data_IF_766510377166
#
_entry.id   IF_766510377166
#
_cell.length_a   1.000
_cell.length_b   1.000
_cell.length_c   1.000
_cell.angle_alpha   90.00
_cell.angle_beta   90.00
_cell.angle_gamma   90.00
#
_symmetry.space_group_name_H-M   'P 1'
#
loop_
_entity.id
_entity.type
_entity.pdbx_description
1 polymer ?
#
# COMPACT_ATOMS: atom_id res chain seq x y z
N UNK A 1 -19.21 18.36 3.31
CA UNK A 1 -19.03 17.79 4.78
C UNK A 1 -19.57 16.56 5.16
N UNK A 2 -20.69 17.15 6.11
CA UNK A 2 -21.38 15.98 6.84
C UNK A 2 -21.42 14.26 6.55
N UNK A 3 -21.83 14.50 5.19
CA UNK A 3 -21.63 13.28 4.47
C UNK A 3 -20.90 12.32 4.37
N UNK A 4 -19.40 13.05 3.95
CA UNK A 4 -18.36 12.46 3.90
C UNK A 4 -17.34 12.16 4.94
N UNK A 5 -17.52 12.94 5.84
CA UNK A 5 -17.00 13.11 7.17
C UNK A 5 -17.87 11.76 8.02
N UNK A 6 -19.28 11.43 7.91
CA UNK A 6 -19.44 10.35 8.13
C UNK A 6 -19.41 8.79 7.89
N UNK A 7 -19.42 8.90 6.26
CA UNK A 7 -18.66 7.77 5.19
C UNK A 7 -17.19 7.62 5.87
N UNK A 8 -16.13 8.40 6.13
CA UNK A 8 -15.36 8.24 6.61
C UNK A 8 -15.05 7.54 8.04
N UNK A 9 -15.95 7.99 8.81
CA UNK A 9 -16.22 7.45 10.49
C UNK A 9 -16.36 5.76 9.94
N UNK A 10 -17.71 5.82 9.50
CA UNK A 10 -17.75 4.24 8.76
C UNK A 10 -17.26 3.08 8.13
N UNK A 11 -16.28 3.62 7.43
CA UNK A 11 -15.31 2.65 6.80
C UNK A 11 -14.30 2.40 8.21
N UNK A 12 -13.68 3.60 8.81
CA UNK A 12 -12.98 3.09 9.50
C UNK A 12 -13.63 2.17 10.79
N UNK A 13 -14.62 2.27 11.38
CA UNK A 13 -15.32 1.27 11.89
C UNK A 13 -15.90 -0.11 11.54
N UNK A 14 -15.84 0.19 10.26
CA UNK A 14 -16.48 -1.38 9.56
C UNK A 14 -15.17 -2.23 9.27
N UNK A 15 -13.81 -1.04 8.70
CA UNK A 15 -12.61 -2.11 8.42
C UNK A 15 -12.07 -2.40 10.05
N UNK A 16 -12.21 -1.50 11.04
CA UNK A 16 -11.35 -1.91 12.19
C UNK A 16 -11.99 -3.56 12.80
N UNK A 17 -13.01 -3.91 12.32
CA UNK A 17 -14.38 -5.19 12.39
C UNK A 17 -13.40 -6.22 11.35
N UNK A 18 -13.68 -5.44 10.06
CA UNK A 18 -13.83 -6.74 8.91
C UNK A 18 -11.83 -7.22 8.77
N UNK A 19 -11.02 -6.34 8.91
CA UNK A 19 -9.76 -5.82 8.54
C UNK A 19 -9.06 -5.51 9.42
N UNK A 20 -8.17 -6.13 10.97
CA UNK A 20 -8.17 -5.20 12.22
C UNK A 20 -6.85 -4.68 11.51
N UNK A 21 -6.00 -5.99 11.29
CA UNK A 21 -4.33 -5.71 10.67
C UNK A 21 -3.96 -4.69 9.81
N UNK A 22 -5.17 -4.03 9.04
CA UNK A 22 -5.05 -2.96 7.50
C UNK A 22 -6.28 -2.45 8.24
N UNK A 23 -6.83 -1.78 9.17
CA UNK A 23 -8.17 -0.74 9.32
C UNK A 23 -7.54 0.52 8.75
N UNK A 24 -8.32 1.30 7.94
CA UNK A 24 -8.19 2.64 7.63
C UNK A 24 -8.61 3.22 8.90
N UNK A 25 -7.23 4.09 9.39
CA UNK A 25 -7.58 5.04 10.14
C UNK A 25 -7.32 6.66 9.36
N UNK A 26 -6.75 6.91 8.53
CA UNK A 26 -6.95 7.66 7.65
C UNK A 26 -6.46 7.45 6.49
N UNK A 27 -7.82 7.56 5.63
CA UNK A 27 -8.14 6.91 3.91
C UNK A 27 -8.31 8.46 3.29
N UNK A 28 -8.44 8.22 1.92
CA UNK A 28 -8.92 9.24 1.63
C UNK A 28 -10.09 10.14 1.80
N UNK A 29 -11.64 9.24 2.29
CA UNK A 29 -12.36 10.21 2.40
C UNK A 29 -12.02 11.10 3.91
N UNK A 30 -11.23 10.50 4.73
CA UNK A 30 -10.67 11.43 5.85
C UNK A 30 -9.85 12.73 5.45
N UNK A 31 -8.91 12.39 4.35
CA UNK A 31 -8.50 13.26 3.73
C UNK A 31 -9.07 14.79 3.23
N UNK A 32 -9.91 14.02 2.20
CA UNK A 32 -11.30 14.95 1.57
C UNK A 32 -11.76 15.82 2.65
N UNK A 33 -12.44 15.51 3.16
CA UNK A 33 -13.16 15.89 4.79
C UNK A 33 -12.23 17.15 5.45
N UNK A 34 -10.66 16.51 5.64
CA UNK A 34 -10.60 17.34 6.16
C UNK A 34 -9.65 18.42 5.27
N UNK A 35 -9.32 18.18 4.30
CA UNK A 35 -9.30 19.08 2.95
C UNK A 35 -9.74 19.78 2.90
N UNK A 36 -11.00 19.90 2.35
CA UNK A 36 -12.28 20.97 2.09
C UNK A 36 -12.25 21.51 3.58
N UNK A 37 -12.15 20.83 4.65
CA UNK A 37 -12.14 22.37 5.65
C UNK A 37 -10.91 23.39 5.73
N UNK A 38 -9.94 22.93 5.78
CA UNK A 38 -8.73 23.52 5.32
C UNK A 38 -8.52 24.48 4.47
N UNK A 39 -9.04 23.82 3.34
CA UNK A 39 -9.08 24.29 1.87
C UNK A 39 -9.60 25.97 2.45
N UNK A 40 -10.73 25.81 2.80
CA UNK A 40 -11.43 27.18 3.26
C UNK A 40 -10.98 28.54 3.50
N UNK A 41 -9.35 28.39 4.57
CA UNK A 41 -9.06 29.35 4.68
C UNK A 41 -7.79 29.78 3.65
N UNK A 42 -7.95 28.89 2.50
CA UNK A 42 -7.73 28.97 0.91
C UNK A 42 -7.93 30.04 0.40
N UNK A 43 -9.53 30.05 0.24
CA UNK A 43 -10.42 30.63 -0.63
C UNK A 43 -10.21 32.46 -0.84
N UNK A 44 -9.53 33.03 0.14
CA UNK A 44 -9.51 34.26 0.30
C UNK A 44 -7.83 34.43 0.06
N UNK A 45 -6.89 33.82 0.00
CA UNK A 45 -5.69 33.61 -0.33
C UNK A 45 -5.76 34.36 -2.15
N UNK A 46 -4.31 35.20 -2.48
CA UNK A 46 -4.14 35.31 -4.38
C UNK A 46 -3.47 33.24 -4.51
N UNK A 47 -4.21 33.80 -6.08
CA UNK A 47 -4.10 32.23 -6.34
C UNK A 47 -2.42 31.73 -6.37
N UNK A 48 -1.02 32.86 -7.13
CA UNK A 48 0.00 32.63 -6.52
C UNK A 48 0.83 32.22 -5.61
N UNK A 49 0.47 32.81 -4.27
CA UNK A 49 0.37 32.71 -2.74
C UNK A 49 -0.19 31.14 -2.54
N UNK A 50 -1.42 30.88 -2.93
CA UNK A 50 -1.73 29.29 -2.72
C UNK A 50 -0.89 27.82 -3.37
N UNK A 51 -0.50 28.54 -4.57
CA UNK A 51 0.51 27.81 -5.74
C UNK A 51 1.49 27.53 -5.13
N UNK A 52 1.77 28.35 -4.22
CA UNK A 52 3.56 28.09 -3.50
C UNK A 52 3.36 27.21 -2.24
N UNK A 53 2.33 27.70 -1.72
CA UNK A 53 2.21 26.46 -0.43
C UNK A 53 1.59 25.28 -0.99
N UNK A 54 1.18 24.99 -2.00
CA UNK A 54 0.77 24.12 -2.79
C UNK A 54 2.05 23.41 -2.54
N UNK A 55 2.77 23.94 -3.60
CA UNK A 55 4.27 23.25 -4.09
C UNK A 55 4.89 23.05 -2.31
N UNK A 56 4.94 23.75 -1.56
CA UNK A 56 5.25 23.13 -0.13
C UNK A 56 5.09 22.54 0.48
N UNK A 57 3.61 21.82 0.76
CA UNK A 57 3.39 20.86 1.01
C UNK A 57 3.39 19.68 0.06
N UNK A 58 3.27 19.97 -1.21
CA UNK A 58 4.16 18.61 -1.82
C UNK A 58 5.17 18.50 -1.61
N UNK A 59 6.14 19.15 -1.67
CA UNK A 59 7.81 18.34 -1.23
C UNK A 59 8.20 18.39 0.13
N UNK A 60 7.33 18.82 1.27
CA UNK A 60 7.67 18.29 2.75
C UNK A 60 7.82 17.36 3.00
N UNK A 61 7.18 15.98 2.48
CA UNK A 61 7.71 14.80 2.92
C UNK A 61 9.07 14.67 1.73
N UNK A 62 9.33 14.77 1.24
CA UNK A 62 10.91 14.80 0.94
C UNK A 62 12.22 15.36 1.54
N UNK A 63 11.94 16.26 2.66
CA UNK A 63 12.99 17.13 3.42
C UNK A 63 12.11 17.14 4.83
N UNK A 64 10.94 16.88 5.23
CA UNK A 64 10.82 17.26 6.62
C UNK A 64 10.43 15.48 7.52
N UNK A 65 10.83 14.32 6.17
CA UNK A 65 10.28 13.07 6.97
C UNK A 65 11.13 12.68 8.22
N UNK A 66 10.93 12.35 9.75
CA UNK A 66 11.52 12.55 10.81
C UNK A 66 10.45 11.44 11.86
N UNK A 67 11.72 10.39 12.58
CA UNK A 67 10.97 9.68 13.47
C UNK A 67 9.85 10.20 14.30
N UNK A 68 10.06 11.63 14.75
CA UNK A 68 9.26 12.21 15.53
C UNK A 68 7.70 12.14 14.95
N UNK A 69 7.12 12.17 13.58
CA UNK A 69 6.14 11.88 13.43
C UNK A 69 5.68 10.18 13.15
N UNK A 70 6.64 9.38 13.61
CA UNK A 70 6.02 7.85 13.74
C UNK A 70 5.01 7.68 15.10
N UNK A 71 4.62 8.55 15.46
CA UNK A 71 3.90 8.97 16.62
C UNK A 71 2.58 8.14 16.09
N UNK A 72 1.38 7.27 17.05
CA UNK A 72 0.58 6.87 15.90
C UNK A 72 -0.68 8.70 15.69
N UNK A 73 -0.56 9.38 16.64
CA UNK A 73 -1.33 10.11 16.55
C UNK A 73 -1.21 11.04 15.68
N UNK A 74 -0.02 11.01 15.07
CA UNK A 74 0.51 11.89 13.93
C UNK A 74 0.80 11.41 12.73
N UNK A 75 0.81 10.03 12.48
CA UNK A 75 0.69 9.44 10.98
C UNK A 75 -0.40 10.06 10.19
N UNK A 76 -1.44 10.94 10.50
CA UNK A 76 -2.68 11.68 9.52
C UNK A 76 -1.97 12.88 8.73
N UNK A 77 -0.65 13.25 9.20
CA UNK A 77 0.56 14.17 9.09
C UNK A 77 0.98 13.46 7.72
N UNK A 78 1.39 12.45 7.32
CA UNK A 78 2.54 12.02 6.31
C UNK A 78 3.56 12.13 6.16
N UNK A 79 4.39 12.65 7.38
CA UNK A 79 5.80 12.78 7.88
C UNK A 79 6.69 11.98 8.57
N UNK A 80 5.57 10.99 8.97
CA UNK A 80 6.30 9.70 9.03
C UNK A 80 7.37 8.86 8.59
N UNK A 81 8.76 8.68 9.42
CA UNK A 81 9.82 8.10 8.66
C UNK A 81 9.39 6.90 7.93
N UNK A 82 8.67 5.83 8.56
CA UNK A 82 7.99 4.75 8.87
C UNK A 82 6.43 5.13 9.02
N UNK A 83 6.21 4.65 7.21
CA UNK A 83 4.35 4.61 7.18
C UNK A 83 3.95 3.31 7.60
N UNK A 84 2.72 3.93 8.02
CA UNK A 84 2.03 2.72 8.96
C UNK A 84 1.21 1.71 7.82
N UNK A 85 1.00 0.26 8.35
CA UNK A 85 0.53 -0.39 7.11
C UNK A 85 -0.99 -0.13 7.49
N UNK A 86 -1.52 0.02 6.37
CA UNK A 86 -3.56 0.84 6.17
C UNK A 86 -3.78 -0.21 5.05
N UNK A 87 -5.15 -0.59 4.73
CA UNK A 87 -5.71 -0.46 3.79
C UNK A 87 -6.09 0.48 2.62
N UNK A 88 -5.92 1.74 3.54
CA UNK A 88 -6.18 2.89 2.58
C UNK A 88 -5.43 3.76 3.52
N UNK A 89 -4.13 5.12 2.85
CA UNK A 89 -3.41 5.47 3.63
C UNK A 89 -3.15 6.56 3.14
N UNK A 90 -4.10 7.97 2.93
CA UNK A 90 -4.00 9.18 2.27
C UNK A 90 -3.61 10.38 3.00
N UNK A 91 -2.52 10.22 3.51
CA UNK A 91 -1.85 11.29 4.87
C UNK A 91 -2.14 12.60 4.48
N UNK A 92 -2.51 14.00 5.23
CA UNK A 92 -2.04 15.65 4.69
C UNK A 92 -1.37 15.63 3.43
N UNK A 93 -0.29 15.25 3.91
CA UNK A 93 0.84 15.36 2.66
C UNK A 93 1.50 14.77 2.13
N UNK A 94 1.61 14.27 0.81
CA UNK A 94 1.57 15.38 0.29
C UNK A 94 0.23 15.59 -0.79
N UNK A 95 -1.27 14.87 -0.08
CA UNK A 95 -2.12 15.38 -0.44
C UNK A 95 -2.88 16.28 -0.46
N UNK A 96 -2.80 17.05 0.27
CA UNK A 96 -4.01 18.77 0.25
C UNK A 96 -3.12 19.59 -0.38
N UNK A 97 -1.81 19.03 -0.95
CA UNK A 97 -0.90 20.43 -1.81
C UNK A 97 -1.72 20.17 -3.11
N UNK A 98 -2.27 18.61 -3.36
CA UNK A 98 -2.93 19.08 -4.75
C UNK A 98 -4.12 19.64 -4.59
N UNK A 99 -5.12 19.39 -3.57
CA UNK A 99 -6.07 20.37 -3.44
C UNK A 99 -5.93 22.05 -3.31
N UNK A 100 -4.72 22.11 -2.97
CA UNK A 100 -4.39 23.66 -2.69
C UNK A 100 -3.91 23.99 -4.72
N UNK A 101 -3.31 23.28 -5.04
CA UNK A 101 -3.14 23.57 -6.81
C UNK A 101 -4.41 23.52 -7.49
N UNK A 102 -5.22 22.72 -7.00
CA UNK A 102 -6.86 22.78 -7.80
C UNK A 102 -7.72 24.29 -7.63
N UNK A 103 -7.42 24.74 -6.10
CA UNK A 103 -8.22 25.96 -5.69
C UNK A 103 -7.09 27.15 -6.53
N UNK A 104 -6.09 27.14 -6.42
CA UNK A 104 -5.40 27.92 -7.19
C UNK A 104 -5.60 27.82 -8.90
N UNK A 105 -5.36 26.77 -9.37
CA UNK A 105 -6.11 26.67 -11.29
C UNK A 105 -7.34 27.21 -11.23
N UNK A 106 -8.34 26.91 -10.30
CA UNK A 106 -9.63 27.31 -10.40
C UNK A 106 -9.61 28.82 -10.61
N UNK A 107 -8.94 29.29 -9.66
CA UNK A 107 -8.69 31.05 -8.90
C UNK A 107 -8.32 31.88 -10.51
N UNK A 108 -7.31 31.05 -10.98
CA UNK A 108 -6.67 31.43 -12.42
C UNK A 108 -7.16 31.34 -13.58
N UNK A 109 -7.97 30.19 -13.65
CA UNK A 109 -9.00 29.81 -14.92
C UNK A 109 -10.32 30.75 -14.96
N UNK A 110 -10.52 30.83 -13.52
CA UNK A 110 -11.75 32.21 -13.36
C UNK A 110 -11.51 33.40 -13.92
N UNK A 111 -10.20 33.90 -13.35
CA UNK A 111 -9.91 35.30 -13.56
C UNK A 111 -9.27 35.55 -15.03
N UNK A 112 -9.21 34.75 -16.44
CA UNK A 112 -9.02 34.38 -17.44
C UNK A 112 -10.06 34.32 -18.34
N UNK A 113 -10.92 33.53 -17.93
CA UNK A 113 -12.35 33.85 -18.87
C UNK A 113 -12.35 32.30 -19.55
N UNK A 114 -11.23 31.02 -19.00
CA UNK A 114 -10.98 29.83 -19.97
C UNK A 114 -12.20 29.18 -19.02
N UNK A 115 -12.90 29.03 -17.67
CA UNK A 115 -13.49 28.12 -16.85
C UNK A 115 -15.33 28.68 -17.63
N UNK A 116 -15.32 30.31 -18.23
CA UNK A 116 -16.34 30.50 -19.28
C UNK A 116 -16.83 29.63 -20.64
N UNK A 117 -15.39 29.82 -20.89
CA UNK A 117 -15.51 29.00 -22.43
C UNK A 117 -15.34 27.14 -22.45
N UNK A 118 -15.14 27.10 -21.18
CA UNK A 118 -15.15 25.78 -20.81
C UNK A 118 -16.61 25.04 -20.70
N UNK A 119 -17.68 26.00 -20.21
CA UNK A 119 -18.75 26.18 -19.76
C UNK A 119 -20.06 25.41 -20.79
N UNK A 120 -19.54 26.52 -22.06
CA UNK A 120 -20.10 26.37 -23.36
C UNK A 120 -19.92 24.84 -23.72
N UNK A 121 -18.81 23.46 -23.39
CA UNK A 121 -18.42 22.57 -24.10
C UNK A 121 -19.56 21.72 -23.06
N UNK A 122 -20.69 21.70 -23.59
CA UNK A 122 -22.09 20.72 -23.23
C UNK A 122 -21.29 19.30 -23.62
N UNK A 123 -21.26 18.37 -23.09
CA UNK A 123 -20.94 16.99 -22.61
C UNK A 123 -22.33 16.28 -23.82
N UNK A 124 -22.24 15.66 -24.83
CA UNK A 124 -22.97 15.12 -25.46
C UNK A 124 -23.62 14.06 -24.63
N UNK A 125 -25.21 13.66 -25.07
CA UNK A 125 -25.89 12.54 -24.18
C UNK A 125 -24.87 11.31 -24.22
N UNK A 126 -23.57 10.59 -24.57
CA UNK A 126 -22.94 9.65 -24.36
C UNK A 126 -22.35 9.94 -23.04
N UNK A 127 -22.18 11.31 -22.50
CA UNK A 127 -21.58 11.46 -21.41
C UNK A 127 -22.47 11.04 -20.36
N UNK A 128 -23.92 11.14 -20.33
CA UNK A 128 -24.81 11.36 -19.66
C UNK A 128 -24.52 9.77 -18.29
N UNK A 129 -23.99 9.08 -18.68
CA UNK A 129 -23.33 7.45 -18.14
C UNK A 129 -22.26 8.08 -16.85
N UNK A 130 -21.87 8.80 -17.36
CA UNK A 130 -20.53 9.32 -16.78
C UNK A 130 -20.68 10.76 -15.62
N UNK A 131 -21.69 11.65 -15.93
CA UNK A 131 -22.07 12.24 -15.42
C UNK A 131 -22.99 11.92 -14.31
N UNK A 132 -23.87 10.74 -14.31
CA UNK A 132 -24.60 9.39 -13.60
C UNK A 132 -23.36 9.33 -12.37
N UNK A 133 -22.27 8.37 -12.57
CA UNK A 133 -21.56 7.96 -12.21
C UNK A 133 -20.89 9.32 -10.92
N UNK A 134 -20.63 10.27 -11.53
CA UNK A 134 -20.05 11.76 -10.93
C UNK A 134 -20.91 11.60 -10.11
N UNK A 135 -22.36 12.24 -10.34
CA UNK A 135 -23.14 13.17 -9.02
C UNK A 135 -23.28 12.08 -7.63
N UNK A 136 -23.02 10.69 -7.87
CA UNK A 136 -22.88 9.30 -7.42
C UNK A 136 -21.96 8.90 -6.77
N UNK A 137 -20.89 9.92 -6.95
CA UNK A 137 -19.35 9.12 -6.65
C UNK A 137 -19.18 8.82 -5.44
N UNK A 138 -19.54 9.27 -4.10
CA UNK A 138 -19.61 8.97 -2.99
C UNK A 138 -20.29 7.32 -2.53
N UNK A 139 -21.39 7.47 -3.37
CA UNK A 139 -22.14 6.07 -3.49
C UNK A 139 -21.40 4.91 -3.90
N UNK A 140 -20.88 5.25 -5.45
CA UNK A 140 -19.99 4.51 -5.97
C UNK A 140 -18.65 3.84 -5.55
N UNK A 141 -17.94 5.24 -4.66
CA UNK A 141 -16.86 5.07 -4.56
C UNK A 141 -16.84 4.34 -2.63
N UNK A 142 -18.00 3.97 -2.23
CA UNK A 142 -18.50 2.84 -1.07
C UNK A 142 -18.68 1.50 -1.24
N UNK A 143 -19.25 1.34 -2.28
CA UNK A 143 -20.17 0.02 -3.14
C UNK A 143 -19.06 -0.92 -3.85
N UNK A 144 -17.68 -0.02 -4.78
CA UNK A 144 -16.98 -0.32 -5.23
C UNK A 144 -16.05 -1.45 -4.51
N UNK A 145 -15.49 -1.11 -3.08
CA UNK A 145 -14.83 -2.83 -2.51
C UNK A 145 -15.30 -3.76 -2.01
N UNK A 146 -16.64 -3.64 -1.97
CA UNK A 146 -17.44 -5.20 -1.43
C UNK A 146 -17.65 -5.60 -2.69
N UNK A 147 -17.97 -4.89 -3.61
CA UNK A 147 -18.48 -5.51 -5.12
C UNK A 147 -17.60 -6.31 -5.53
N UNK A 148 -16.42 -5.76 -5.76
CA UNK A 148 -15.16 -5.69 -6.37
C UNK A 148 -14.26 -7.26 -5.50
N UNK A 149 -14.79 -6.85 -4.11
CA UNK A 149 -14.38 -8.40 -3.85
C UNK A 149 -15.40 -9.12 -3.93
N UNK A 150 -16.38 -9.57 -3.81
CA UNK A 150 -17.75 -10.02 -4.23
C UNK A 150 -17.23 -10.49 -5.16
N UNK A 151 -17.00 -9.94 -6.84
CA UNK A 151 -16.94 -10.31 -8.32
C UNK A 151 -15.50 -11.75 -7.73
N UNK A 152 -14.38 -10.76 -7.25
CA UNK A 152 -12.84 -11.48 -7.34
C UNK A 152 -13.48 -13.17 -6.88
N UNK A 153 -13.81 -13.18 -5.31
CA UNK A 153 -14.46 -14.11 -4.47
C UNK A 153 -15.66 -15.14 -5.52
N UNK A 154 -16.74 -15.00 -6.33
CA UNK A 154 -17.10 -15.31 -7.44
C UNK A 154 -16.45 -16.23 -8.25
N UNK A 155 -15.67 -15.34 -8.67
CA UNK A 155 -14.59 -15.98 -9.82
C UNK A 155 -13.94 -17.06 -9.10
N UNK A 156 -13.34 -16.98 -8.12
CA UNK A 156 -12.29 -17.80 -8.02
C UNK A 156 -13.18 -18.85 -7.16
N UNK A 157 -14.12 -19.37 -7.13
CA UNK A 157 -14.84 -20.25 -7.16
C UNK A 157 -15.06 -20.97 -8.61
N UNK A 158 -15.07 -20.26 -9.64
CA UNK A 158 -15.07 -21.13 -11.03
C UNK A 158 -13.78 -21.36 -11.66
N UNK A 159 -12.75 -20.28 -11.36
CA UNK A 159 -11.09 -20.23 -11.80
C UNK A 159 -10.23 -20.26 -10.46
N UNK A 160 -10.09 -21.52 -9.65
CA UNK A 160 -8.87 -21.05 -8.53
C UNK A 160 -8.02 -20.87 -9.38
N UNK A 161 -7.33 -19.72 -8.42
CA UNK A 161 -5.83 -20.19 -8.24
C UNK A 161 -5.39 -21.21 -7.86
N UNK A 162 -4.20 -21.31 -8.71
CA UNK A 162 -3.53 -22.43 -8.56
C UNK A 162 -2.61 -22.37 -7.71
N UNK A 163 -3.21 -22.82 -6.28
CA UNK A 163 -1.93 -22.74 -4.88
C UNK A 163 -0.96 -23.99 -5.30
N UNK A 164 0.10 -23.21 -5.44
CA UNK A 164 1.38 -24.16 -5.00
C UNK A 164 1.70 -24.80 -3.67
N UNK A 165 2.07 -25.72 -3.39
CA UNK A 165 1.92 -25.97 -2.16
C UNK A 165 3.06 -25.04 -1.26
N UNK A 166 3.34 -24.88 0.04
CA UNK A 166 4.20 -24.25 0.91
C UNK A 166 5.71 -24.60 0.37
N UNK A 167 6.23 -26.18 0.25
CA UNK A 167 7.32 -26.72 -0.13
C UNK A 167 7.81 -26.19 -1.59
N UNK A 168 6.76 -26.42 -3.06
CA UNK A 168 7.42 -25.80 -4.22
C UNK A 168 7.59 -24.17 -4.14
N UNK A 169 6.66 -23.49 -2.99
CA UNK A 169 6.74 -22.30 -3.03
C UNK A 169 8.15 -21.48 -2.44
N UNK A 170 8.20 -22.60 -0.93
CA UNK A 170 9.79 -22.72 -0.32
C UNK A 170 11.06 -22.44 -1.12
N UNK A 171 11.34 -23.52 -1.48
CA UNK A 171 12.04 -24.46 -2.89
C UNK A 171 12.29 -23.33 -4.23
N UNK A 172 11.41 -22.93 -4.36
CA UNK A 172 11.48 -21.27 -5.74
C UNK A 172 11.74 -20.83 -4.92
N UNK A 173 11.24 -19.78 -3.64
CA UNK A 173 12.11 -18.66 -3.31
C UNK A 173 13.33 -18.80 -2.58
N UNK A 174 14.13 -19.69 -2.07
CA UNK A 174 15.16 -19.85 -1.61
C UNK A 174 16.05 -20.27 -2.73
N UNK A 175 15.60 -20.55 -3.82
CA UNK A 175 16.92 -20.81 -5.14
C UNK A 175 17.17 -19.76 -5.37
N UNK A 176 16.32 -18.99 -5.74
CA UNK A 176 16.08 -17.66 -6.40
C UNK A 176 16.93 -16.50 -5.42
N UNK A 177 16.39 -16.84 -4.07
CA UNK A 177 17.75 -16.11 -3.38
C UNK A 177 18.85 -16.41 -3.03
N UNK A 178 19.60 -18.05 -3.27
CA UNK A 178 20.58 -18.21 -3.18
C UNK A 178 21.47 -18.09 -4.01
N UNK A 179 21.04 -18.06 -5.57
CA UNK A 179 21.26 -18.10 -6.65
C UNK A 179 21.90 -16.75 -6.98
N UNK A 180 21.60 -15.91 -5.91
CA UNK A 180 22.46 -14.38 -6.27
C UNK A 180 23.92 -14.24 -5.82
N UNK A 181 24.19 -15.44 -4.80
CA UNK A 181 25.35 -15.41 -4.34
C UNK A 181 26.43 -16.69 -4.56
N UNK A 182 25.45 -17.82 -4.86
CA UNK A 182 26.06 -19.55 -5.64
C UNK A 182 25.49 -19.89 -6.62
N UNK A 183 26.06 -20.78 -7.14
CA UNK A 183 25.62 -21.42 -8.08
C UNK A 183 24.29 -22.15 -7.97
N UNK A 184 23.86 -22.91 -9.10
CA UNK A 184 22.36 -23.50 -9.17
C UNK A 184 22.43 -24.59 -8.73
N UNK A 185 23.90 -25.49 -8.83
CA UNK A 185 23.89 -27.10 -8.31
C UNK A 185 23.97 -26.79 -6.65
N UNK A 186 24.75 -26.14 -6.04
CA UNK A 186 24.84 -25.54 -4.93
C UNK A 186 23.42 -25.22 -3.95
N UNK A 187 22.87 -24.35 -4.89
CA UNK A 187 21.59 -23.97 -4.46
C UNK A 187 20.32 -24.95 -4.50
N UNK A 188 20.49 -25.96 -5.60
CA UNK A 188 19.72 -26.70 -5.43
C UNK A 188 19.28 -27.71 -4.33
N UNK A 189 21.05 -28.00 -3.89
CA UNK A 189 21.14 -29.23 -2.52
C UNK A 189 21.01 -28.63 -1.72
N UNK A 190 21.17 -27.18 -1.13
CA UNK A 190 21.16 -26.18 -0.04
C UNK A 190 19.40 -25.99 0.11
N UNK A 191 19.03 -25.72 -0.65
CA UNK A 191 17.63 -25.37 -0.59
C UNK A 191 16.48 -26.77 0.03
N UNK A 192 17.31 -27.86 -0.95
CA UNK A 192 16.44 -29.10 -0.40
C UNK A 192 16.95 -29.51 0.94
N UNK A 193 18.20 -29.38 1.64
CA UNK A 193 18.45 -29.50 3.01
C UNK A 193 17.95 -28.50 3.62
N UNK A 194 17.52 -27.03 3.49
CA UNK A 194 17.11 -26.00 4.39
C UNK A 194 15.38 -26.76 4.29
N UNK A 195 15.00 -26.91 4.07
CA UNK A 195 13.37 -27.60 3.51
C UNK A 195 12.95 -29.11 4.50
N UNK A 196 14.10 -29.50 4.11
CA UNK A 196 14.02 -31.02 5.10
C UNK A 196 13.71 -31.34 6.45
N UNK A 197 15.08 -29.77 6.88
CA UNK A 197 15.19 -29.56 7.96
C UNK A 197 14.41 -28.96 8.61
N UNK A 198 13.21 -27.56 8.35
CA UNK A 198 12.24 -26.69 8.63
C UNK A 198 11.07 -27.99 8.64
N UNK A 199 10.96 -28.52 7.83
CA UNK A 199 9.87 -29.93 7.65
C UNK A 199 9.99 -30.74 9.10
N UNK A 200 11.55 -31.40 9.67
CA UNK A 200 11.87 -32.45 10.40
C UNK A 200 11.32 -31.60 11.61
N UNK A 201 11.64 -30.54 12.07
CA UNK A 201 11.37 -29.72 13.39
C UNK A 201 9.67 -28.70 13.24
N UNK A 202 8.81 -29.00 11.59
CA UNK A 202 7.54 -28.56 12.25
C UNK A 202 7.83 -26.92 12.06
N UNK A 203 8.66 -26.53 11.74
CA UNK A 203 9.15 -25.21 11.91
C UNK A 203 8.82 -24.22 10.51
N UNK A 204 8.48 -25.05 9.52
CA UNK A 204 8.09 -24.25 8.11
C UNK A 204 6.51 -22.98 8.62
N UNK A 205 5.68 -23.59 9.44
CA UNK A 205 5.01 -22.57 9.15
C UNK A 205 5.51 -21.23 9.91
N UNK A 206 6.70 -21.35 10.95
CA UNK A 206 7.04 -19.98 12.03
C UNK A 206 7.57 -19.27 11.11
N UNK A 207 8.14 -19.78 9.91
CA UNK A 207 8.90 -18.68 8.37
C UNK A 207 8.17 -18.30 8.05
N UNK A 208 6.85 -18.90 7.27
CA UNK A 208 5.71 -18.21 6.65
C UNK A 208 5.08 -16.88 7.48
N UNK A 209 4.57 -17.87 8.96
CA UNK A 209 4.32 -16.56 9.54
C UNK A 209 5.43 -15.15 9.59
N UNK A 210 6.70 -14.92 9.48
CA UNK A 210 7.77 -14.28 9.48
C UNK A 210 8.01 -14.29 10.78
N UNK A 211 8.32 -15.14 11.69
CA UNK A 211 8.67 -14.88 13.34
C UNK A 211 9.61 -14.15 13.21
N UNK A 212 9.81 -12.96 14.05
CA UNK A 212 10.64 -11.93 13.83
C UNK A 212 11.60 -11.89 15.39
N UNK A 213 11.71 -13.22 16.24
CA UNK A 213 11.57 -13.17 17.52
C UNK A 213 13.36 -13.52 17.41
N UNK A 214 14.67 -12.93 18.63
CA UNK A 214 15.90 -13.21 18.39
C UNK A 214 16.26 -14.71 18.16
N UNK A 215 15.77 -15.29 19.17
CA UNK A 215 15.92 -16.90 19.14
C UNK A 215 15.27 -17.65 17.61
N UNK A 216 14.26 -17.69 16.96
CA UNK A 216 14.36 -17.71 15.76
C UNK A 216 14.84 -17.48 14.57
N UNK A 217 15.88 -16.34 14.74
CA UNK A 217 16.97 -15.56 13.57
C UNK A 217 18.11 -16.15 13.51
N UNK A 218 18.52 -16.42 15.02
CA UNK A 218 19.49 -17.15 15.75
C UNK A 218 19.36 -18.63 14.89
N UNK A 219 18.44 -19.58 15.50
CA UNK A 219 18.15 -20.28 15.14
C UNK A 219 18.08 -20.69 13.57
N UNK A 220 17.76 -20.13 12.64
CA UNK A 220 17.37 -19.99 11.36
C UNK A 220 18.47 -19.84 10.48
N UNK A 221 19.83 -18.68 10.91
CA UNK A 221 21.41 -19.00 10.98
C UNK A 221 21.81 -19.81 11.36
N UNK A 222 21.80 -20.66 12.03
CA UNK A 222 22.42 -21.52 12.73
C UNK A 222 22.19 -23.10 11.40
N UNK A 223 20.65 -23.16 10.93
CA UNK A 223 20.31 -24.16 10.02
C UNK A 223 20.60 -23.97 8.79
N UNK A 224 20.66 -22.71 8.19
CA UNK A 224 21.58 -22.11 7.26
C UNK A 224 23.08 -22.42 7.44
N UNK A 225 23.59 -22.66 8.01
CA UNK A 225 25.21 -22.35 8.58
C UNK A 225 25.39 -24.33 8.38
N UNK A 226 24.01 -25.25 9.07
CA UNK A 226 24.74 -26.37 8.63
C UNK A 226 24.39 -27.18 7.40
N UNK A 227 23.09 -26.20 6.90
CA UNK A 227 23.29 -27.09 5.43
C UNK A 227 24.20 -26.29 4.28
N UNK A 228 25.01 -25.37 4.93
CA UNK A 228 26.17 -24.78 4.04
C UNK A 228 27.17 -25.88 3.93
N UNK A 229 27.49 -26.21 5.00
CA UNK A 229 28.09 -27.03 5.42
C UNK A 229 28.36 -28.43 4.93
N UNK A 230 26.99 -28.77 4.92
CA UNK A 230 26.39 -30.23 3.96
C UNK A 230 26.31 -30.29 3.26
N UNK A 231 26.04 -29.33 2.62
CA UNK A 231 26.32 -28.95 0.88
C UNK A 231 27.80 -28.98 0.26
N UNK A 232 28.41 -28.31 0.49
CA UNK A 232 29.85 -28.05 0.48
C UNK A 232 30.42 -29.20 0.21
N UNK A 233 30.65 -30.19 1.81
CA UNK A 233 31.19 -31.51 1.58
C UNK A 233 30.68 -32.64 0.82
N UNK A 234 28.94 -32.63 0.60
CA UNK A 234 28.79 -33.54 -0.50
C UNK A 234 29.08 -32.97 -1.94
N UNK A 235 29.14 -31.72 -2.28
CA UNK A 235 29.75 -31.34 -3.85
C UNK A 235 31.58 -31.62 -3.85
N UNK A 236 32.04 -31.53 -2.78
CA UNK A 236 33.94 -31.78 -2.97
C UNK A 236 33.59 -33.15 -2.99
N UNK A 237 32.88 -33.98 -2.21
CA UNK A 237 32.94 -35.54 -2.45
C UNK A 237 32.52 -36.16 -3.83
N UNK A 238 31.44 -35.56 -4.40
CA UNK A 238 30.92 -35.44 -5.49
C UNK A 238 31.82 -35.17 -6.72
N UNK A 239 32.87 -34.44 -6.60
CA UNK A 239 33.80 -33.65 -7.39
C UNK A 239 35.09 -34.05 -7.32
N UNK A 240 35.20 -34.96 -6.82
CA UNK A 240 36.39 -35.78 -6.53
C UNK A 240 36.59 -37.17 -7.54
N UNK A 241 35.35 -37.90 -7.91
CA UNK A 241 35.10 -38.97 -8.90
C UNK A 241 35.13 -38.52 -10.18
#
# INVERSE_FOLDING_TARGET
FAMVAGAAIAISVVTRIATPDGFIFFGILHEIALASLLGLAFLRLPALLTLVVAGLVITAPVYLRLEAFDHPWLWWVGLSANNPRSNDYVPLFPWFGAVLAGIAMTKLAAGSGVLARLAELAPGRWANPLVFIGRHSLAFYLIHQPLLIGCMWLFSQIMPAQVETPQVNFLKTCQLSCEQSRDTEFCTSYCVCMLDTLEGEATLDRLYNNDQTAEWKTHLSDLAGMCTAKTDSKLMEEGVK
#
